data_IF_214036638673
#
_entry.id   IF_214036638673
#
_cell.length_a   1.000
_cell.length_b   1.000
_cell.length_c   1.000
_cell.angle_alpha   90.00
_cell.angle_beta   90.00
_cell.angle_gamma   90.00
#
_symmetry.space_group_name_H-M   'P 1'
#
loop_
_entity.id
_entity.type
_entity.pdbx_description
1 polymer ?
#
# COMPACT_ATOMS: atom_id res chain seq x y z
N UNK A 1 26.01 16.99 15.71
CA UNK A 1 24.53 17.34 15.60
C UNK A 1 24.32 17.57 14.73
N UNK A 2 23.84 16.95 13.86
CA UNK A 2 23.06 17.36 12.43
C UNK A 2 21.25 17.39 12.67
N UNK A 3 20.52 18.27 12.46
CA UNK A 3 19.03 18.33 12.80
C UNK A 3 18.46 17.46 12.10
N UNK A 4 17.47 16.74 12.73
CA UNK A 4 16.42 16.22 12.17
C UNK A 4 15.77 17.38 12.03
N UNK A 5 15.13 16.94 10.94
CA UNK A 5 13.77 17.88 10.30
C UNK A 5 12.88 16.83 10.19
N UNK A 6 11.82 16.52 10.97
CA UNK A 6 10.72 15.62 10.75
C UNK A 6 10.07 17.21 9.98
N UNK A 7 9.40 16.27 9.00
CA UNK A 7 8.52 17.20 8.75
C UNK A 7 7.16 15.91 9.44
N UNK A 8 6.28 15.97 9.72
CA UNK A 8 4.60 15.57 9.75
C UNK A 8 3.89 16.75 9.63
N UNK A 9 3.08 16.76 8.30
CA UNK A 9 2.27 17.89 8.32
C UNK A 9 0.63 17.11 7.77
N UNK A 10 -0.07 17.74 9.59
CA UNK A 10 -1.41 17.03 9.10
C UNK A 10 -2.44 18.30 9.19
N UNK A 11 -3.08 18.07 8.32
CA UNK A 11 -4.38 19.39 7.66
C UNK A 11 -5.54 18.31 7.97
N UNK A 12 -5.97 18.05 9.34
CA UNK A 12 -7.13 17.99 9.94
C UNK A 12 -8.46 18.61 9.89
N UNK A 13 -9.15 18.89 8.62
CA UNK A 13 -10.05 19.82 8.59
C UNK A 13 -11.51 19.30 9.01
N UNK A 14 -11.80 19.46 10.33
CA UNK A 14 -13.19 19.50 11.02
C UNK A 14 -13.76 18.20 11.54
N UNK A 15 -14.26 18.07 12.39
CA UNK A 15 -15.12 17.87 13.13
C UNK A 15 -15.25 16.27 13.52
N UNK A 16 -14.18 16.39 14.93
CA UNK A 16 -14.88 15.50 15.87
C UNK A 16 -15.95 13.96 15.90
N UNK A 17 -14.32 13.55 16.14
CA UNK A 17 -14.18 11.51 16.33
C UNK A 17 -13.91 10.63 15.45
N UNK A 18 -12.56 10.68 16.09
CA UNK A 18 -11.47 9.58 15.66
C UNK A 18 -10.54 9.55 14.07
N UNK A 19 -10.18 10.75 14.14
CA UNK A 19 -8.95 10.63 13.26
C UNK A 19 -7.67 9.93 14.01
N UNK A 20 -7.26 8.85 13.57
CA UNK A 20 -6.07 8.16 14.52
C UNK A 20 -4.71 8.25 14.12
N UNK A 21 -3.97 8.58 13.24
CA UNK A 21 -2.78 8.50 12.70
C UNK A 21 -1.60 8.86 13.70
N UNK A 22 -1.01 7.76 13.76
CA UNK A 22 0.19 7.16 14.15
C UNK A 22 1.08 6.83 12.85
N UNK A 23 2.32 7.88 13.29
CA UNK A 23 3.33 7.67 12.27
C UNK A 23 4.26 7.53 13.13
N UNK A 24 5.22 6.73 12.46
CA UNK A 24 6.57 6.35 13.51
C UNK A 24 7.34 6.34 12.54
N UNK A 25 9.01 6.87 13.07
CA UNK A 25 9.85 7.41 11.83
C UNK A 25 10.97 6.60 12.67
N UNK A 26 11.71 5.73 12.96
CA UNK A 26 13.79 5.46 13.83
C UNK A 26 14.08 5.76 12.40
N UNK A 27 14.41 7.29 12.28
CA UNK A 27 15.39 8.10 11.48
C UNK A 27 16.58 7.52 11.03
N UNK A 28 16.91 7.46 10.03
CA UNK A 28 17.25 8.06 9.38
C UNK A 28 16.88 8.82 8.26
N UNK A 29 18.13 9.73 7.33
CA UNK A 29 17.64 11.57 6.78
C UNK A 29 16.51 10.90 5.91
N UNK A 30 15.81 11.98 5.91
CA UNK A 30 14.86 12.53 4.58
C UNK A 30 13.66 11.32 4.02
N UNK A 31 13.07 10.66 5.31
CA UNK A 31 11.62 10.23 4.90
C UNK A 31 10.48 11.39 5.33
N UNK A 32 9.43 11.38 4.09
CA UNK A 32 8.51 11.49 4.29
C UNK A 32 7.13 11.11 4.58
N UNK A 33 6.60 11.65 5.28
CA UNK A 33 5.05 10.83 5.53
C UNK A 33 4.13 12.37 5.65
N UNK A 34 3.12 12.36 4.03
CA UNK A 34 1.85 13.45 3.72
C UNK A 34 0.57 13.03 3.91
N UNK A 35 -0.04 13.43 5.07
CA UNK A 35 -1.78 13.15 4.90
C UNK A 35 -2.47 14.04 5.04
N UNK A 36 -3.69 14.55 3.70
CA UNK A 36 -4.60 15.23 3.93
C UNK A 36 -5.33 14.83 3.82
N UNK A 37 -6.61 14.97 5.06
CA UNK A 37 -8.03 13.83 5.21
C UNK A 37 -8.70 14.76 5.16
N UNK A 38 -10.06 14.30 4.52
CA UNK A 38 -11.37 14.94 4.87
C UNK A 38 -12.47 13.82 5.42
N UNK A 39 -13.17 13.91 6.53
CA UNK A 39 -13.92 12.64 6.94
C UNK A 39 -14.15 12.17 8.31
N UNK A 40 -14.78 11.33 8.49
CA UNK A 40 -15.19 11.24 9.96
C UNK A 40 -14.48 9.54 10.22
N UNK A 41 -13.61 9.22 11.02
CA UNK A 41 -13.64 7.47 11.88
C UNK A 41 -12.29 7.13 10.48
N UNK A 42 -11.60 8.01 10.62
CA UNK A 42 -9.86 7.68 9.58
C UNK A 42 -9.19 6.82 10.33
N UNK A 43 -8.70 6.12 10.56
CA UNK A 43 -7.72 5.27 10.46
C UNK A 43 -6.39 5.11 10.14
N UNK A 44 -5.12 5.41 10.45
CA UNK A 44 -4.13 5.72 9.74
C UNK A 44 -2.70 5.35 10.32
N UNK A 45 -2.10 4.21 10.01
CA UNK A 45 -1.04 3.75 10.46
C UNK A 45 -0.04 3.74 9.42
N UNK A 46 1.16 5.10 8.93
CA UNK A 46 2.32 5.13 8.54
C UNK A 46 3.65 4.81 9.20
N UNK A 47 4.42 3.62 8.47
CA UNK A 47 5.70 3.27 9.20
C UNK A 47 7.08 3.47 8.52
N UNK A 48 8.06 3.54 8.40
CA UNK A 48 9.03 3.89 7.44
C UNK A 48 10.45 3.27 8.44
N UNK A 49 11.27 2.84 7.73
CA UNK A 49 12.62 2.62 8.11
C UNK A 49 13.26 2.64 7.53
N UNK A 50 14.79 2.83 7.28
CA UNK A 50 15.32 2.98 6.35
C UNK A 50 15.12 4.64 5.61
N UNK A 51 16.14 4.85 4.57
CA UNK A 51 16.19 6.24 3.43
C UNK A 51 15.51 6.72 2.76
N UNK A 52 15.00 8.25 2.84
CA UNK A 52 14.42 8.20 1.20
C UNK A 52 12.95 7.68 1.15
N UNK A 53 12.37 7.42 1.95
CA UNK A 53 10.79 6.49 1.62
C UNK A 53 9.70 8.08 1.93
N UNK A 54 8.85 7.99 0.83
CA UNK A 54 7.81 8.44 0.58
C UNK A 54 6.58 8.15 0.86
N UNK A 55 5.82 8.42 1.89
CA UNK A 55 4.16 8.21 1.75
C UNK A 55 3.69 9.13 1.98
N UNK A 56 2.12 9.49 0.78
CA UNK A 56 1.56 10.47 0.34
C UNK A 56 -0.01 10.03 0.31
N UNK A 57 -0.88 10.36 1.46
CA UNK A 57 -2.19 9.78 1.41
C UNK A 57 -3.07 11.33 1.16
N UNK A 58 -4.23 11.12 0.12
CA UNK A 58 -5.29 12.57 -0.01
C UNK A 58 -6.36 11.31 0.43
N UNK A 59 -7.00 11.82 0.94
CA UNK A 59 -7.77 10.34 1.46
C UNK A 59 -9.80 11.03 1.60
N UNK A 60 -10.55 11.35 1.42
CA UNK A 60 -12.21 11.72 1.60
C UNK A 60 -13.04 10.49 1.66
N UNK A 61 -14.18 10.63 2.64
CA UNK A 61 -15.18 9.75 2.97
C UNK A 61 -15.00 9.13 4.39
N UNK A 62 -15.44 8.34 5.14
CA UNK A 62 -15.74 8.22 6.39
C UNK A 62 -15.68 6.38 6.17
N UNK A 63 -14.86 5.96 7.67
CA UNK A 63 -14.71 5.14 8.20
C UNK A 63 -13.20 3.80 7.52
N UNK A 64 -12.57 4.88 6.74
CA UNK A 64 -11.26 4.32 5.91
C UNK A 64 -10.28 3.56 6.85
N UNK A 65 -9.70 2.72 6.99
CA UNK A 65 -8.53 2.00 7.37
C UNK A 65 -7.30 1.74 6.46
N UNK A 66 -6.37 2.50 6.95
CA UNK A 66 -5.10 2.84 5.99
C UNK A 66 -4.03 2.03 6.81
N UNK A 67 -2.79 1.04 5.93
CA UNK A 67 -2.11 0.51 7.36
C UNK A 67 -0.81 0.31 6.40
N UNK A 68 0.26 1.23 6.48
CA UNK A 68 1.71 1.20 5.83
C UNK A 68 2.59 1.16 6.45
N UNK A 69 3.84 0.23 5.43
CA UNK A 69 5.05 0.19 6.43
C UNK A 69 6.10 0.20 4.82
N UNK A 70 6.58 0.99 5.14
CA UNK A 70 7.95 0.87 3.91
C UNK A 70 9.72 0.78 5.07
N UNK A 71 10.45 -0.18 4.40
CA UNK A 71 11.38 -1.15 5.17
C UNK A 71 11.10 -1.75 6.10
N UNK A 72 9.97 -2.14 6.20
CA UNK A 72 9.63 -3.39 7.15
C UNK A 72 8.44 -4.72 6.76
N UNK A 73 8.24 -5.30 7.26
CA UNK A 73 8.03 -6.36 7.15
C UNK A 73 6.63 -6.64 8.06
N UNK A 74 5.07 -6.58 7.27
CA UNK A 74 4.20 -7.38 8.54
C UNK A 74 4.51 -8.55 8.25
N UNK A 75 4.65 -9.51 9.66
CA UNK A 75 4.49 -11.02 9.24
C UNK A 75 3.01 -10.96 9.00
N UNK A 76 2.92 -11.39 7.94
CA UNK A 76 1.37 -12.17 8.10
C UNK A 76 1.54 -13.68 8.17
N UNK A 77 1.26 -14.02 9.56
CA UNK A 77 0.73 -15.40 9.17
C UNK A 77 -0.49 -15.96 8.72
N UNK A 78 -1.13 -16.15 8.10
CA UNK A 78 -2.10 -16.16 7.34
C UNK A 78 -3.99 -16.29 8.48
N UNK A 79 -3.47 -15.76 9.41
CA UNK A 79 -4.27 -15.74 10.93
C UNK A 79 -3.91 -13.62 11.11
N UNK A 80 -5.14 -13.04 11.02
CA UNK A 80 -4.65 -12.02 11.88
C UNK A 80 -4.90 -11.61 13.10
N UNK A 81 -4.38 -12.08 13.66
CA UNK A 81 -4.48 -12.14 15.10
C UNK A 81 -2.88 -12.05 15.98
N UNK A 82 -1.85 -11.48 15.49
CA UNK A 82 -0.54 -11.37 15.97
C UNK A 82 0.32 -9.68 15.41
N UNK A 83 -0.13 -9.00 15.89
CA UNK A 83 0.41 -7.52 15.02
C UNK A 83 1.87 -7.14 15.81
N UNK A 84 2.71 -8.11 16.50
CA UNK A 84 3.34 -7.62 16.76
C UNK A 84 5.33 -7.67 16.54
N UNK A 85 5.13 -8.39 15.36
CA UNK A 85 6.53 -8.53 14.76
C UNK A 85 7.13 -8.09 13.63
N UNK A 86 6.94 -6.19 13.69
CA UNK A 86 7.74 -5.35 13.02
C UNK A 86 9.66 -5.82 13.05
N UNK A 87 10.00 -6.72 12.10
CA UNK A 87 10.96 -6.73 11.67
C UNK A 87 12.03 -5.64 10.84
N UNK A 88 12.71 -4.69 11.44
CA UNK A 88 13.28 -3.62 10.95
C UNK A 88 13.85 -4.24 9.58
N UNK A 89 14.06 -3.26 8.77
CA UNK A 89 14.88 -3.70 7.61
C UNK A 89 15.89 -2.23 6.98
N UNK A 90 16.76 -1.94 8.07
CA UNK A 90 17.23 -0.61 8.08
C UNK A 90 17.86 -0.24 6.47
N UNK A 91 18.60 -1.33 5.44
CA UNK A 91 18.92 -0.71 3.93
C UNK A 91 18.18 -0.65 3.18
N UNK A 92 16.68 -0.82 3.71
CA UNK A 92 15.62 -0.43 2.26
C UNK A 92 15.38 0.84 2.56
N UNK A 93 15.09 1.35 1.22
CA UNK A 93 15.22 2.99 1.41
C UNK A 93 14.47 3.25 0.02
N UNK A 94 13.76 4.59 -0.15
CA UNK A 94 13.90 4.86 -1.71
C UNK A 94 12.01 4.46 -1.92
N UNK A 95 11.40 3.90 -0.84
CA UNK A 95 10.33 3.47 -1.33
C UNK A 95 9.49 4.53 -1.69
N UNK A 96 8.17 4.41 -2.26
CA UNK A 96 6.85 5.84 -2.48
C UNK A 96 5.88 4.58 -2.55
N UNK A 97 4.80 5.61 -1.92
CA UNK A 97 3.46 5.05 -1.46
C UNK A 97 2.66 6.39 -1.88
N UNK A 98 1.89 6.24 -2.85
CA UNK A 98 1.08 7.28 -3.02
C UNK A 98 -0.51 7.41 -3.30
N UNK A 99 -1.10 7.47 -2.38
CA UNK A 99 -2.99 7.23 -2.48
C UNK A 99 -3.54 8.20 -1.94
N UNK A 100 -4.31 7.90 -3.54
CA UNK A 100 -5.38 8.71 -3.58
C UNK A 100 -6.79 7.98 -2.98
N UNK A 101 -7.71 8.42 -2.45
CA UNK A 101 -8.80 7.71 -1.40
C UNK A 101 -10.13 8.27 -1.60
N UNK A 102 -11.06 7.91 -2.21
CA UNK A 102 -12.16 8.41 -2.06
C UNK A 102 -13.40 7.59 -1.93
N UNK A 103 -14.15 7.50 -1.17
CA UNK A 103 -15.04 6.60 -0.32
C UNK A 103 -14.93 6.29 1.03
N UNK A 104 -15.92 5.14 1.46
CA UNK A 104 -16.39 4.47 2.74
C UNK A 104 -15.78 3.40 2.93
N UNK A 105 -15.38 2.93 4.33
CA UNK A 105 -15.57 1.72 4.60
C UNK A 105 -14.22 1.16 3.52
N UNK A 106 -13.19 2.12 3.33
CA UNK A 106 -12.42 0.76 2.69
C UNK A 106 -11.26 0.87 3.40
N UNK A 107 -10.17 -0.91 3.56
CA UNK A 107 -9.48 -1.49 3.99
C UNK A 107 -8.29 -1.27 3.21
N UNK A 108 -7.11 -0.49 3.20
CA UNK A 108 -5.79 -0.33 2.60
C UNK A 108 -4.76 -0.82 3.39
N UNK A 109 -3.71 -2.01 2.75
CA UNK A 109 -3.02 -2.40 3.57
C UNK A 109 -1.39 -2.52 2.31
N UNK A 110 -0.38 -1.41 2.64
CA UNK A 110 0.84 -2.08 1.70
C UNK A 110 2.04 -2.40 2.69
N UNK A 111 2.68 -3.05 2.18
CA UNK A 111 4.06 -3.17 2.32
C UNK A 111 5.40 -3.06 1.30
N UNK A 112 6.22 -2.44 1.52
CA UNK A 112 7.52 -2.08 0.50
C UNK A 112 8.97 -2.58 1.38
N UNK A 113 9.54 -3.65 1.33
CA UNK A 113 10.37 -4.04 1.98
C UNK A 113 11.62 -4.76 0.98
N UNK A 114 12.82 -4.19 0.77
CA UNK A 114 14.25 -5.43 0.01
C UNK A 114 14.63 -6.51 0.87
N UNK A 115 13.83 -6.45 1.85
CA UNK A 115 14.44 -7.46 2.98
C UNK A 115 15.54 -8.73 2.78
N UNK A 116 16.49 -8.60 3.49
CA UNK A 116 17.78 -9.70 3.17
C UNK A 116 18.68 -9.19 1.96
N UNK A 117 18.68 -7.97 1.25
CA UNK A 117 19.08 -7.70 0.25
C UNK A 117 19.85 -6.15 0.03
N UNK A 118 20.85 -5.77 -0.03
CA UNK A 118 21.66 -4.79 0.10
C UNK A 118 21.65 -3.70 -1.17
N UNK A 119 20.33 -4.03 -1.78
CA UNK A 119 19.50 -3.68 -3.20
C UNK A 119 18.95 -2.44 -2.95
N UNK A 120 19.42 -1.46 -2.88
CA UNK A 120 18.68 0.14 -2.88
C UNK A 120 17.34 0.10 -4.33
N UNK A 121 16.62 -0.93 -4.29
CA UNK A 121 16.04 -0.82 -5.52
C UNK A 121 14.64 -0.03 -4.92
N UNK A 122 13.96 1.00 -5.14
CA UNK A 122 13.27 1.34 -4.96
C UNK A 122 11.95 0.95 -5.61
N UNK A 123 10.54 0.66 -4.48
CA UNK A 123 9.86 -0.08 -4.70
C UNK A 123 8.15 1.33 -4.91
N UNK A 124 7.57 1.49 -5.70
CA UNK A 124 6.40 2.35 -6.06
C UNK A 124 4.96 1.44 -5.99
N UNK A 125 4.33 2.02 -5.33
CA UNK A 125 2.91 1.80 -5.14
C UNK A 125 1.76 3.00 -5.58
N UNK A 126 1.18 2.88 -6.08
CA UNK A 126 0.46 4.17 -6.90
C UNK A 126 -1.51 4.03 -6.31
N UNK A 127 -2.39 4.13 -5.62
CA UNK A 127 -4.10 3.49 -5.60
C UNK A 127 -4.62 4.89 -6.18
N UNK A 128 -5.66 4.91 -7.11
CA UNK A 128 -6.43 6.03 -7.50
C UNK A 128 -7.65 4.84 -7.08
N UNK A 129 -8.14 4.70 -5.77
CA UNK A 129 -9.47 4.26 -5.33
C UNK A 129 -10.82 5.07 -5.10
N UNK A 130 -11.47 5.21 -5.77
CA UNK A 130 -13.30 5.46 -5.43
C UNK A 130 -14.12 4.58 -5.76
N UNK A 131 -14.85 4.56 -4.66
CA UNK A 131 -15.34 3.81 -4.18
C UNK A 131 -15.74 3.20 -2.82
N UNK A 132 -16.87 2.41 -2.37
CA UNK A 132 -16.83 2.02 -1.17
C UNK A 132 -16.73 0.52 -0.69
N UNK A 133 -16.32 0.31 0.75
CA UNK A 133 -15.98 -1.29 1.05
C UNK A 133 -14.97 -1.90 0.37
N UNK A 134 -14.16 -1.19 0.20
CA UNK A 134 -13.11 -1.90 -1.14
C UNK A 134 -11.97 -2.77 0.01
N UNK A 135 -11.33 -3.88 -0.44
CA UNK A 135 -10.20 -3.97 0.54
C UNK A 135 -9.05 -4.49 -0.64
N UNK A 136 -7.90 -3.95 -0.12
CA UNK A 136 -6.84 -3.62 -0.65
C UNK A 136 -5.75 -4.20 0.00
N UNK A 137 -4.94 -4.95 -0.64
CA UNK A 137 -3.51 -5.80 0.15
C UNK A 137 -2.53 -5.86 -0.81
N UNK A 138 -1.35 -5.04 -0.77
CA UNK A 138 -0.45 -5.21 -1.57
C UNK A 138 1.01 -4.99 -0.85
N UNK A 139 1.90 -5.87 -1.55
CA UNK A 139 2.84 -6.66 -0.50
C UNK A 139 4.08 -6.97 -1.74
N UNK A 140 5.52 -6.19 -1.36
CA UNK A 140 6.46 -5.77 -2.20
C UNK A 140 7.54 -6.35 -1.88
N UNK A 141 8.80 -6.79 -2.38
CA UNK A 141 9.37 -7.47 -1.33
C UNK A 141 10.49 -8.05 -2.18
N UNK A 142 11.67 -7.88 -1.80
CA UNK A 142 13.14 -8.05 -2.00
C UNK A 142 13.83 -7.15 -2.93
N UNK A 143 14.91 -7.18 -3.52
CA UNK A 143 15.47 -6.66 -4.78
C UNK A 143 14.74 -6.15 -5.59
N UNK A 144 14.91 -5.75 -6.83
CA UNK A 144 14.64 -5.28 -7.53
C UNK A 144 13.33 -4.19 -7.80
N UNK A 145 12.84 -3.46 -8.43
CA UNK A 145 12.05 -2.42 -8.71
C UNK A 145 10.84 -3.13 -8.52
N UNK A 146 10.04 -3.08 -7.79
CA UNK A 146 8.55 -3.28 -8.14
C UNK A 146 8.04 -2.36 -8.08
N UNK A 147 6.87 -2.07 -9.31
CA UNK A 147 5.88 -1.12 -9.08
C UNK A 147 4.46 -1.94 -9.50
N UNK A 148 3.18 -1.00 -8.58
CA UNK A 148 2.01 -1.36 -9.04
C UNK A 148 1.51 -0.23 -9.29
N UNK A 149 0.12 -0.11 -10.17
CA UNK A 149 -0.40 1.38 -10.52
C UNK A 149 -2.13 0.50 -10.28
N UNK A 150 -3.17 0.90 -8.79
CA UNK A 150 -4.08 -0.03 -9.10
C UNK A 150 -5.47 1.25 -9.22
N UNK A 151 -6.19 1.27 -10.15
CA UNK A 151 -6.89 2.09 -9.99
C UNK A 151 -8.71 1.16 -9.79
N UNK A 152 -9.00 1.62 -8.70
CA UNK A 152 -10.78 1.22 -8.65
C UNK A 152 -11.85 2.11 -8.47
N UNK A 153 -12.52 1.88 -9.22
CA UNK A 153 -13.79 2.81 -9.48
C UNK A 153 -15.24 2.14 -9.26
N UNK A 154 -14.74 1.21 -8.82
CA UNK A 154 -16.46 0.61 -8.28
C UNK A 154 -16.38 -0.29 -6.58
N UNK A 155 -17.37 -0.53 -5.98
CA UNK A 155 -17.72 -0.91 -4.65
C UNK A 155 -17.01 -2.60 -4.69
N UNK A 156 -17.22 -3.02 -3.35
CA UNK A 156 -16.70 -4.18 -3.14
C UNK A 156 -15.81 -5.00 -3.64
N UNK A 157 -14.41 -4.59 -4.09
CA UNK A 157 -13.41 -5.30 -4.28
C UNK A 157 -12.64 -5.84 -3.18
N UNK A 158 -12.20 -7.16 -3.61
CA UNK A 158 -11.30 -7.83 -2.42
C UNK A 158 -10.34 -8.01 -3.68
N UNK A 159 -8.63 -7.46 -3.28
CA UNK A 159 -7.72 -7.12 -3.87
C UNK A 159 -6.29 -7.86 -3.27
N UNK A 160 -5.76 -8.70 -4.03
CA UNK A 160 -4.64 -8.71 -3.23
C UNK A 160 -3.48 -9.00 -4.02
N UNK A 161 -2.30 -8.10 -4.49
CA UNK A 161 -1.43 -8.09 -4.86
C UNK A 161 -0.16 -8.48 -4.36
N UNK A 162 0.89 -9.27 -4.81
CA UNK A 162 2.60 -9.96 -3.83
C UNK A 162 3.30 -9.62 -5.34
N UNK A 163 4.06 -9.19 -5.14
CA UNK A 163 5.28 -9.18 -5.92
C UNK A 163 6.79 -9.44 -5.19
N UNK A 164 7.28 -10.23 -5.38
CA UNK A 164 8.22 -10.70 -4.98
C UNK A 164 9.41 -11.31 -5.82
N UNK A 165 10.61 -11.39 -5.55
CA UNK A 165 11.84 -12.11 -6.53
C UNK A 165 12.99 -11.33 -6.50
N UNK A 166 14.18 -11.81 -6.20
CA UNK A 166 15.31 -11.04 -5.90
C UNK A 166 16.03 -10.61 -7.17
N UNK A 167 16.53 -9.59 -7.29
CA UNK A 167 16.98 -8.61 -8.70
C UNK A 167 16.11 -8.76 -9.57
N UNK A 168 15.06 -8.86 -9.59
CA UNK A 168 13.59 -8.69 -10.44
C UNK A 168 12.64 -7.81 -10.35
N UNK A 169 12.58 -7.21 -11.45
CA UNK A 169 11.82 -5.87 -11.55
C UNK A 169 10.28 -6.57 -11.71
N UNK A 170 9.39 -6.05 -10.83
CA UNK A 170 8.28 -6.96 -11.18
C UNK A 170 7.29 -5.64 -11.64
N UNK A 171 6.20 -5.34 -12.66
CA UNK A 171 5.59 -4.58 -12.74
C UNK A 171 3.93 -5.03 -12.65
N UNK A 172 3.16 -4.38 -12.20
CA UNK A 172 1.37 -4.18 -12.32
C UNK A 172 0.44 -3.24 -12.23
N UNK A 173 0.05 -3.19 -13.63
CA UNK A 173 -0.92 -2.17 -13.29
C UNK A 173 -2.46 -2.97 -13.26
N UNK A 174 -3.38 -2.55 -12.80
CA UNK A 174 -4.52 -3.22 -12.45
C UNK A 174 -5.99 -1.99 -12.13
N UNK A 175 -6.59 -1.98 -13.43
CA UNK A 175 -8.05 -1.08 -13.12
C UNK A 175 -8.92 -2.61 -13.01
N UNK A 176 -9.63 -1.93 -12.29
CA UNK A 176 -10.73 -2.62 -11.66
C UNK A 176 -12.06 -1.62 -11.72
N UNK A 177 -13.31 -1.82 -12.54
CA UNK A 177 -14.35 -1.07 -12.81
C UNK A 177 -15.47 -2.01 -13.01
N UNK A 178 -16.84 -1.29 -13.36
CA UNK A 178 -17.76 -2.04 -13.38
C UNK A 178 -18.76 -1.70 -11.92
N UNK A 179 -20.44 -2.61 -12.35
CA UNK A 179 -20.89 -2.78 -11.44
C UNK A 179 -21.29 -3.38 -10.08
N UNK A 180 -20.09 -4.72 -10.24
CA UNK A 180 -19.98 -5.48 -9.25
C UNK A 180 -18.40 -5.44 -8.76
N UNK A 181 -18.62 -6.41 -7.55
CA UNK A 181 -16.70 -6.14 -7.19
C UNK A 181 -16.27 -7.37 -7.62
N UNK A 182 -14.78 -7.28 -7.86
CA UNK A 182 -14.09 -8.22 -8.01
C UNK A 182 -12.87 -8.66 -7.15
N UNK A 183 -12.89 -10.08 -7.00
CA UNK A 183 -12.14 -10.75 -6.23
C UNK A 183 -10.73 -11.07 -7.15
N UNK A 184 -9.69 -10.25 -7.15
CA UNK A 184 -8.77 -10.74 -8.05
C UNK A 184 -7.48 -11.06 -6.99
N UNK A 185 -6.86 -11.93 -6.68
CA UNK A 185 -5.65 -12.28 -6.87
C UNK A 185 -4.29 -11.90 -7.56
N UNK A 186 -3.08 -11.53 -7.75
CA UNK A 186 -2.07 -10.93 -8.61
C UNK A 186 -0.69 -11.76 -7.83
N UNK A 187 -0.27 -12.68 -8.29
CA UNK A 187 0.65 -12.99 -7.71
C UNK A 187 2.45 -12.70 -8.53
N UNK A 188 3.56 -12.11 -8.44
CA UNK A 188 4.67 -12.39 -9.59
C UNK A 188 5.81 -12.88 -8.59
N UNK A 189 6.25 -14.06 -8.73
CA UNK A 189 7.38 -14.33 -7.97
C UNK A 189 8.44 -14.79 -8.77
N UNK A 190 9.45 -14.99 -8.48
CA UNK A 190 10.78 -15.30 -9.18
C UNK A 190 12.12 -14.09 -9.88
N UNK A 191 13.39 -14.61 -9.94
CA UNK A 191 14.26 -14.22 -10.71
C UNK A 191 14.16 -13.46 -12.13
N UNK A 192 13.23 -13.66 -12.60
CA UNK A 192 13.13 -12.85 -13.65
C UNK A 192 11.62 -11.73 -13.86
N UNK A 193 12.19 -11.15 -14.47
CA UNK A 193 10.92 -10.03 -15.10
C UNK A 193 10.05 -10.20 -15.48
N UNK A 194 8.85 -9.69 -14.45
CA UNK A 194 7.35 -9.82 -15.36
C UNK A 194 6.70 -9.16 -15.52
N UNK A 195 5.94 -8.58 -16.09
CA UNK A 195 4.67 -7.08 -16.27
C UNK A 195 3.23 -8.30 -16.61
N UNK A 196 2.57 -7.42 -16.16
CA UNK A 196 0.68 -7.66 -15.65
C UNK A 196 0.34 -6.29 -16.06
N UNK A 197 -0.92 -6.62 -16.93
CA UNK A 197 -1.93 -5.48 -17.38
C UNK A 197 -3.21 -5.76 -17.20
N UNK A 198 -4.07 -5.46 -16.58
CA UNK A 198 -5.76 -5.53 -16.51
C UNK A 198 -6.34 -4.74 -16.43
N UNK A 199 -7.38 -4.81 -17.08
CA UNK A 199 -8.77 -3.75 -17.41
C UNK A 199 -9.56 -4.59 -16.89
N UNK A 200 -10.73 -4.77 -15.81
CA UNK A 200 -11.57 -5.17 -15.42
C UNK A 200 -13.07 -4.62 -15.52
N UNK A 201 -14.01 -4.65 -16.03
CA UNK A 201 -15.39 -4.74 -15.83
C UNK A 201 -16.46 -5.47 -15.47
N UNK A 202 -16.72 -5.56 -14.69
CA UNK A 202 -17.41 -6.84 -13.74
C UNK A 202 -19.41 -6.26 -13.71
N UNK A 203 -19.54 -7.07 -14.77
CA UNK A 203 -21.17 -6.83 -14.91
C UNK A 203 -22.11 -8.02 -14.20
N UNK A 204 -21.41 -9.09 -13.78
CA UNK A 204 -21.92 -10.24 -13.02
C UNK A 204 -22.68 -9.89 -12.04
N UNK A 205 -23.95 -10.10 -11.58
CA UNK A 205 -24.46 -9.82 -10.18
C UNK A 205 -23.85 -10.60 -9.51
N UNK A 206 -22.88 -11.60 -9.58
CA UNK A 206 -22.83 -12.53 -8.51
C UNK A 206 -20.97 -12.08 -8.14
N UNK A 207 -20.51 -10.86 -8.84
CA UNK A 207 -19.15 -10.27 -8.86
C UNK A 207 -18.23 -11.59 -9.59
N UNK A 208 -17.38 -11.14 -10.07
CA UNK A 208 -16.39 -11.55 -10.49
C UNK A 208 -14.88 -12.18 -9.95
N UNK A 209 -14.36 -13.04 -10.27
CA UNK A 209 -13.22 -13.50 -9.82
C UNK A 209 -11.81 -13.77 -10.64
N UNK A 210 -10.83 -13.19 -10.38
CA UNK A 210 -9.48 -13.12 -11.35
C UNK A 210 -8.41 -13.76 -10.12
N UNK A 211 -7.61 -14.57 -10.58
CA UNK A 211 -6.51 -15.37 -10.04
C UNK A 211 -5.20 -15.35 -11.05
N UNK A 212 -4.29 -15.01 -11.14
CA UNK A 212 -3.00 -14.81 -12.08
C UNK A 212 -2.12 -15.10 -10.82
N UNK A 213 -0.70 -15.85 -11.05
CA UNK A 213 0.44 -16.43 -10.92
C UNK A 213 1.14 -16.18 -11.59
N UNK A 214 2.48 -15.77 -11.90
CA UNK A 214 3.80 -15.75 -12.56
C UNK A 214 4.93 -16.35 -12.14
N UNK A 215 5.69 -17.26 -12.49
CA UNK A 215 6.42 -17.46 -11.35
C UNK A 215 8.23 -17.53 -12.39
#
# INVERSE_FOLDING_TARGET
>A
MENIKEYILYTCSFILLGCYVFASDKARSDNEIFIDQTGNNFAILGVQYGDNNTITIDGTGDNNGIKLCQGCAFDYPESYTNHDYWTDDLESGGHTIDLFVSGSGNGISAQQTNQGNAGNNAHSYELNLSGDYNEVTTIQQHDGAKTIDLTIYNDDNDVLIRQKGNGANHDATVELDGTYGTDLTLKQFGAITQTYSLTQNCLNPSGCSISVTQQ
#
